data_IF_239479711862
#
_entry.id   IF_239479711862
#
_cell.length_a   1.000
_cell.length_b   1.000
_cell.length_c   1.000
_cell.angle_alpha   90.00
_cell.angle_beta   90.00
_cell.angle_gamma   90.00
#
_symmetry.space_group_name_H-M   'P 1'
#
loop_
_entity.id
_entity.type
_entity.pdbx_description
1 polymer ?
#
# COMPACT_ATOMS: atom_id res chain seq x y z
N UNK A 1 19.53 -8.57 49.80
CA UNK A 1 18.97 -8.79 48.31
C UNK A 1 19.13 -7.55 47.25
N UNK A 2 18.79 -7.95 45.79
CA UNK A 2 18.84 -6.74 44.90
C UNK A 2 18.33 -5.72 45.38
N UNK A 3 18.75 -4.23 44.96
CA UNK A 3 17.57 -3.22 44.93
C UNK A 3 18.03 -2.36 44.03
N UNK A 4 17.22 -1.48 43.90
CA UNK A 4 17.12 -0.55 42.78
C UNK A 4 17.22 -1.20 41.16
N UNK A 5 15.85 -2.08 41.14
CA UNK A 5 15.78 -2.46 39.85
C UNK A 5 15.42 -1.59 39.25
N UNK A 6 15.57 -1.58 37.65
CA UNK A 6 15.26 -0.96 36.83
C UNK A 6 15.32 -1.57 35.49
N UNK A 7 14.41 -1.34 34.61
CA UNK A 7 14.54 -1.96 33.23
C UNK A 7 13.96 -0.58 32.04
N UNK A 8 14.82 -0.53 30.96
CA UNK A 8 14.74 0.12 29.80
C UNK A 8 15.22 -0.77 28.67
N UNK A 9 14.32 0.48 27.63
CA UNK A 9 14.51 0.10 26.16
C UNK A 9 15.40 0.67 24.85
N UNK A 10 16.41 0.43 24.37
CA UNK A 10 17.17 0.85 23.79
C UNK A 10 16.91 0.67 22.35
N UNK A 11 16.57 1.73 21.29
CA UNK A 11 16.00 3.10 20.88
C UNK A 11 14.31 2.81 22.06
N UNK A 12 14.43 3.88 22.73
CA UNK A 12 12.75 4.46 23.47
C UNK A 12 11.70 4.90 23.05
N UNK A 13 12.05 5.73 21.03
CA UNK A 13 11.23 6.06 20.57
C UNK A 13 11.24 5.55 19.15
N UNK A 14 10.01 5.89 18.75
CA UNK A 14 9.43 5.24 17.12
C UNK A 14 10.23 3.63 17.05
N UNK A 15 9.54 3.07 17.17
CA UNK A 15 10.28 1.40 16.97
C UNK A 15 9.26 0.83 15.90
N UNK A 16 10.43 0.90 14.52
CA UNK A 16 9.37 0.26 13.58
C UNK A 16 9.87 -1.27 13.43
N UNK A 17 8.98 -2.35 12.61
CA UNK A 17 9.21 -3.36 12.62
C UNK A 17 10.42 -3.36 11.62
N UNK A 18 10.91 -4.27 11.54
CA UNK A 18 12.58 -4.44 11.38
C UNK A 18 13.44 -4.20 11.68
N UNK A 19 13.33 -3.46 12.61
CA UNK A 19 14.38 -2.35 13.84
C UNK A 19 14.59 -3.79 14.38
N UNK A 20 15.91 -3.47 15.29
CA UNK A 20 16.89 -3.83 16.85
C UNK A 20 16.64 -2.85 17.72
N UNK A 21 16.11 -3.69 18.77
CA UNK A 21 16.19 -2.98 19.73
C UNK A 21 16.72 -3.82 21.35
N UNK A 22 17.35 -3.06 22.02
CA UNK A 22 17.74 -3.33 23.10
C UNK A 22 17.02 -3.13 24.55
N UNK A 23 16.69 -3.94 25.22
CA UNK A 23 16.31 -4.10 26.80
C UNK A 23 17.36 -4.40 27.71
N UNK A 24 17.76 -2.82 28.62
CA UNK A 24 18.46 -3.07 29.20
C UNK A 24 18.06 -3.48 30.93
N UNK A 25 18.25 -4.04 31.63
CA UNK A 25 18.46 -3.59 33.72
C UNK A 25 19.66 -3.87 33.94
N UNK A 26 19.29 -2.65 34.76
CA UNK A 26 20.67 -2.16 35.98
C UNK A 26 19.51 -2.93 37.22
N UNK A 27 20.43 -2.94 38.18
CA UNK A 27 19.91 -3.19 39.41
C UNK A 27 21.71 -3.55 40.46
N UNK A 28 21.21 -2.75 41.85
CA UNK A 28 22.52 -2.70 42.90
C UNK A 28 22.12 -3.84 43.26
N UNK A 29 23.33 -4.94 43.47
CA UNK A 29 23.58 -6.40 43.99
C UNK A 29 24.74 -6.56 44.57
N UNK A 30 25.02 -6.89 46.00
CA UNK A 30 26.12 -7.24 46.30
C UNK A 30 25.71 -8.74 47.00
N UNK A 31 26.13 -9.74 46.95
CA UNK A 31 26.86 -9.82 45.77
C UNK A 31 26.34 -9.88 44.32
N UNK A 32 27.21 -10.03 43.19
CA UNK A 32 26.86 -9.95 42.16
C UNK A 32 25.08 -10.49 41.76
N UNK A 33 24.18 -10.01 41.68
CA UNK A 33 22.94 -10.90 40.48
C UNK A 33 22.58 -11.18 39.37
N UNK A 34 22.54 -12.42 39.28
CA UNK A 34 21.81 -13.04 37.83
C UNK A 34 20.55 -11.99 37.45
N UNK A 35 20.43 -11.63 35.63
CA UNK A 35 19.20 -10.92 35.18
C UNK A 35 18.56 -12.34 34.37
N UNK A 36 17.57 -11.83 34.49
CA UNK A 36 16.56 -12.52 33.76
C UNK A 36 14.96 -11.45 33.26
N UNK A 37 15.09 -11.77 31.85
CA UNK A 37 14.03 -11.15 31.09
C UNK A 37 12.60 -11.75 30.80
N UNK A 38 11.34 -10.90 31.23
CA UNK A 38 10.19 -11.76 31.28
C UNK A 38 9.18 -10.78 30.42
N UNK A 39 8.43 -11.36 29.37
CA UNK A 39 7.36 -10.51 28.60
C UNK A 39 6.22 -11.53 29.34
N UNK A 40 5.05 -10.49 29.56
CA UNK A 40 4.03 -11.17 29.87
C UNK A 40 3.77 -12.04 31.32
N UNK A 41 5.06 -12.25 31.65
CA UNK A 41 5.39 -13.88 32.57
C UNK A 41 6.07 -14.79 32.32
N UNK A 42 6.23 -14.91 31.05
CA UNK A 42 7.12 -15.73 30.03
C UNK A 42 8.29 -15.18 30.02
N UNK A 43 9.16 -16.28 30.56
CA UNK A 43 10.81 -16.05 30.12
C UNK A 43 11.06 -15.92 29.08
N UNK A 44 12.06 -15.04 28.32
CA UNK A 44 12.74 -14.50 27.04
C UNK A 44 13.88 -14.47 26.66
N UNK A 45 14.45 -14.44 27.68
CA UNK A 45 15.88 -14.51 27.92
C UNK A 45 16.89 -14.00 29.45
N UNK A 46 18.05 -14.18 29.27
CA UNK A 46 19.16 -14.02 30.21
C UNK A 46 20.18 -13.01 30.02
N UNK A 47 20.76 -11.84 30.86
CA UNK A 47 21.56 -10.98 30.70
C UNK A 47 20.98 -9.64 30.65
N UNK A 48 22.05 -8.87 31.64
CA UNK A 48 21.64 -7.18 31.52
C UNK A 48 21.29 -6.62 30.31
N UNK A 49 21.54 -6.85 29.44
CA UNK A 49 21.38 -6.32 28.08
C UNK A 49 20.53 -7.69 27.05
N UNK A 50 19.43 -7.20 26.36
CA UNK A 50 18.80 -8.47 26.05
C UNK A 50 18.26 -7.46 24.46
N UNK A 51 19.00 -8.44 23.58
CA UNK A 51 18.56 -8.43 21.90
C UNK A 51 17.99 -8.77 21.38
N UNK A 52 16.68 -7.58 20.81
CA UNK A 52 16.03 -8.32 19.56
C UNK A 52 15.50 -8.13 18.37
N UNK A 53 16.42 -8.74 17.50
CA UNK A 53 16.78 -8.30 16.08
C UNK A 53 15.37 -8.53 15.18
N UNK A 54 15.21 -7.75 14.38
CA UNK A 54 14.09 -8.00 13.15
C UNK A 54 12.52 -7.80 13.78
N UNK A 55 12.24 -6.54 14.43
CA UNK A 55 11.07 -6.53 15.70
C UNK A 55 9.61 -6.74 14.42
N UNK A 56 8.81 -7.39 15.50
CA UNK A 56 7.72 -7.47 14.76
C UNK A 56 6.26 -6.83 15.95
N UNK A 57 5.46 -6.74 15.05
CA UNK A 57 4.00 -6.38 15.86
C UNK A 57 3.97 -7.29 17.41
N UNK A 58 4.47 -9.11 16.70
CA UNK A 58 4.12 -9.28 17.99
C UNK A 58 5.25 -9.57 19.13
N UNK A 59 6.41 -8.38 19.25
CA UNK A 59 7.09 -8.55 20.25
C UNK A 59 6.86 -7.24 20.87
N UNK A 60 5.79 -7.00 20.39
CA UNK A 60 5.13 -5.48 21.40
C UNK A 60 4.34 -6.17 22.65
N UNK A 61 4.23 -5.41 23.69
CA UNK A 61 3.97 -5.67 25.17
C UNK A 61 4.80 -5.13 26.46
N UNK A 62 4.54 -5.86 27.65
CA UNK A 62 5.08 -5.80 28.87
C UNK A 62 6.22 -6.07 29.05
N UNK A 63 7.64 -5.52 29.44
CA UNK A 63 8.64 -6.51 29.93
C UNK A 63 9.20 -5.89 31.21
N UNK A 64 9.65 -6.92 32.16
CA UNK A 64 10.61 -7.06 33.68
C UNK A 64 11.31 -7.64 33.33
N UNK A 65 12.74 -6.99 34.11
CA UNK A 65 13.48 -7.88 34.17
C UNK A 65 13.45 -8.41 35.82
N UNK A 66 14.16 -9.64 36.18
CA UNK A 66 14.44 -10.52 37.28
C UNK A 66 16.00 -10.31 37.71
N UNK A 67 15.79 -9.86 39.30
CA UNK A 67 17.39 -9.56 39.11
C UNK A 67 17.05 -10.37 40.65
N UNK A 68 18.36 -11.54 40.42
CA UNK A 68 18.21 -12.95 41.78
C UNK A 68 20.18 -12.89 42.04
N UNK A 69 19.90 -12.77 43.51
CA UNK A 69 21.42 -13.34 44.52
C UNK A 69 20.88 -14.22 45.47
N UNK A 70 21.83 -14.21 46.09
CA UNK A 70 22.05 -15.66 47.30
C UNK A 70 20.91 -15.11 48.76
N UNK A 71 20.72 -13.90 48.54
CA UNK A 71 20.17 -12.89 49.73
C UNK A 71 18.67 -13.01 48.93
N UNK A 72 18.10 -12.67 47.65
CA UNK A 72 16.57 -12.62 47.77
C UNK A 72 16.36 -12.09 45.95
N UNK A 73 15.29 -11.79 45.89
CA UNK A 73 14.94 -11.38 43.98
C UNK A 73 14.12 -10.61 44.41
N UNK A 74 14.72 -9.89 43.31
CA UNK A 74 13.55 -8.52 42.87
C UNK A 74 13.42 -8.23 41.35
N UNK A 75 12.29 -7.60 40.93
CA UNK A 75 11.47 -7.36 39.69
C UNK A 75 11.92 -5.94 39.47
N UNK A 76 11.62 -5.15 38.12
CA UNK A 76 11.87 -4.00 37.91
C UNK A 76 10.15 -4.23 37.63
N UNK A 77 10.02 -2.48 37.82
CA UNK A 77 8.83 -2.16 37.16
C UNK A 77 8.77 -2.34 35.84
N UNK A 78 7.75 -2.35 35.05
CA UNK A 78 7.44 -2.61 33.74
C UNK A 78 7.70 -2.03 32.53
N UNK A 79 8.52 -2.16 32.01
CA UNK A 79 8.44 -1.29 30.13
C UNK A 79 7.47 -1.83 29.35
N UNK A 80 6.87 -0.93 28.82
CA UNK A 80 5.80 -1.51 27.39
C UNK A 80 6.67 -1.03 26.46
N UNK A 81 7.23 -2.26 25.41
CA UNK A 81 8.12 -1.73 24.31
C UNK A 81 6.49 -1.77 22.93
N UNK A 82 6.59 -0.52 22.31
CA UNK A 82 5.36 -0.72 21.37
C UNK A 82 6.04 -0.33 19.81
N UNK A 83 6.00 -1.14 19.12
CA UNK A 83 5.78 -1.34 17.83
C UNK A 83 5.16 -0.74 16.47
N UNK A 84 5.74 0.18 15.71
CA UNK A 84 4.91 0.39 14.63
C UNK A 84 5.21 -0.30 13.32
N UNK A 85 4.44 -0.63 13.09
CA UNK A 85 3.67 -1.49 11.76
C UNK A 85 4.26 -0.60 10.56
N UNK A 86 5.29 -0.86 9.96
CA UNK A 86 5.28 0.13 8.61
C UNK A 86 4.79 -0.65 7.13
N UNK A 87 4.77 -2.12 7.25
CA UNK A 87 4.19 -2.97 6.45
C UNK A 87 2.59 -3.16 6.50
N UNK A 88 1.97 -2.81 6.91
CA UNK A 88 0.49 -2.54 7.07
C UNK A 88 0.30 -1.24 5.97
N UNK A 89 1.03 -0.03 6.22
CA UNK A 89 0.63 1.14 5.89
C UNK A 89 1.59 0.76 4.09
N UNK A 90 2.60 0.16 4.24
CA UNK A 90 2.68 -0.11 2.49
C UNK A 90 1.09 -0.99 1.53
N UNK A 91 0.88 -2.02 2.21
CA UNK A 91 -0.04 -2.64 1.51
C UNK A 91 -1.14 -1.66 1.05
N UNK A 92 -1.77 -0.89 2.17
CA UNK A 92 -2.22 -0.21 1.83
C UNK A 92 -2.21 1.09 0.79
N UNK A 93 -1.00 1.59 0.66
CA UNK A 93 -0.75 2.20 -0.44
C UNK A 93 -0.22 1.63 -1.67
N UNK A 94 -0.06 0.20 -1.62
CA UNK A 94 -0.41 -0.54 -3.12
C UNK A 94 -1.57 -0.89 -3.78
N UNK A 95 -2.03 -1.06 -2.73
CA UNK A 95 -3.84 -1.05 -3.29
C UNK A 95 -4.52 0.39 -3.63
N UNK A 96 -3.80 1.29 -3.06
CA UNK A 96 -4.79 2.16 -3.45
C UNK A 96 -3.93 3.16 -5.19
N UNK A 97 -2.65 2.24 -5.44
CA UNK A 97 -1.88 2.81 -6.40
C UNK A 97 -2.42 2.29 -7.40
N UNK A 98 -2.54 0.88 -7.27
CA UNK A 98 -3.29 0.20 -8.42
C UNK A 98 -4.71 0.35 -8.70
N UNK A 99 -5.52 1.15 -8.27
CA UNK A 99 -7.13 1.22 -8.21
C UNK A 99 -7.03 3.02 -8.87
N UNK A 100 -5.94 3.64 -8.54
CA UNK A 100 -5.88 5.45 -9.39
C UNK A 100 -5.80 4.57 -10.50
N UNK A 101 -4.53 3.89 -10.94
CA UNK A 101 -3.96 3.30 -12.72
C UNK A 101 -5.20 3.04 -13.00
N UNK A 102 -5.83 1.48 -12.82
CA UNK A 102 -6.85 1.33 -13.66
C UNK A 102 -7.84 2.50 -13.83
N UNK A 103 -8.35 3.41 -13.05
CA UNK A 103 -9.50 4.22 -13.39
C UNK A 103 -8.98 5.40 -14.33
N UNK A 104 -7.94 5.71 -14.85
CA UNK A 104 -7.01 6.95 -15.55
C UNK A 104 -7.01 5.95 -17.06
N UNK A 105 -6.59 4.89 -16.78
CA UNK A 105 -6.59 3.89 -18.14
C UNK A 105 -8.22 3.88 -18.67
N UNK A 106 -9.06 3.04 -18.06
CA UNK A 106 -10.26 3.37 -18.30
C UNK A 106 -10.99 5.15 -18.87
N UNK A 107 -10.34 5.91 -18.28
CA UNK A 107 -11.30 7.21 -18.95
C UNK A 107 -10.50 7.37 -20.32
N UNK A 108 -9.10 7.34 -20.15
CA UNK A 108 -8.53 7.54 -21.30
C UNK A 108 -9.14 6.58 -22.87
N UNK A 109 -9.28 5.44 -22.37
CA UNK A 109 -10.25 4.47 -23.39
C UNK A 109 -11.67 5.20 -23.90
N UNK A 110 -12.48 5.63 -23.06
CA UNK A 110 -13.90 6.02 -22.98
C UNK A 110 -13.47 7.63 -23.63
N UNK A 111 -12.25 8.53 -23.69
CA UNK A 111 -12.31 9.35 -24.16
C UNK A 111 -11.59 9.13 -25.59
N UNK A 112 -10.76 8.04 -25.98
CA UNK A 112 -10.35 7.95 -27.18
C UNK A 112 -11.15 7.18 -28.50
N UNK A 113 -12.60 6.33 -27.26
CA UNK A 113 -13.09 5.71 -27.77
C UNK A 113 -14.08 6.62 -28.43
N UNK A 114 -14.61 7.63 -27.52
CA UNK A 114 -15.64 8.12 -27.80
C UNK A 114 -15.27 9.04 -28.92
N UNK A 115 -14.04 10.15 -29.31
CA UNK A 115 -13.50 10.50 -30.16
C UNK A 115 -13.00 9.58 -31.71
N UNK A 116 -12.75 8.03 -31.52
CA UNK A 116 -12.73 7.73 -32.15
C UNK A 116 -13.97 7.61 -33.21
N UNK A 117 -15.28 6.85 -32.84
CA UNK A 117 -16.28 7.01 -32.34
C UNK A 117 -16.88 8.17 -33.37
N UNK A 118 -16.83 9.21 -33.13
CA UNK A 118 -17.38 10.44 -34.08
C UNK A 118 -16.38 10.68 -34.91
N UNK A 119 -15.48 10.11 -35.13
CA UNK A 119 -14.31 10.57 -36.72
C UNK A 119 -15.03 9.42 -37.41
N UNK A 120 -15.37 7.97 -37.25
CA UNK A 120 -16.05 7.30 -37.64
C UNK A 120 -16.99 7.50 -38.45
N UNK A 121 -18.05 7.76 -37.06
CA UNK A 121 -19.78 8.49 -37.89
C UNK A 121 -19.80 9.61 -38.47
N UNK A 122 -18.38 10.85 -38.43
CA UNK A 122 -17.93 11.62 -39.64
C UNK A 122 -18.07 11.37 -40.81
N UNK A 123 -17.22 10.25 -40.91
CA UNK A 123 -16.41 9.61 -42.08
C UNK A 123 -17.65 8.72 -42.92
N UNK A 124 -18.50 8.31 -42.14
CA UNK A 124 -19.49 7.64 -42.81
C UNK A 124 -20.57 8.48 -42.99
N UNK A 125 -20.95 9.77 -42.46
CA UNK A 125 -21.65 11.10 -43.26
C UNK A 125 -21.57 10.77 -44.62
N UNK A 126 -19.70 11.70 -44.75
CA UNK A 126 -19.32 11.91 -46.14
C UNK A 126 -19.34 11.09 -47.36
N UNK A 127 -19.31 9.93 -46.79
CA UNK A 127 -19.42 8.93 -47.96
C UNK A 127 -20.98 8.73 -47.95
N UNK A 128 -21.51 8.89 -47.31
CA UNK A 128 -22.93 8.50 -48.05
C UNK A 128 -23.35 9.93 -48.83
N UNK A 129 -23.29 10.85 -48.51
CA UNK A 129 -23.62 11.78 -48.97
C UNK A 129 -22.62 12.11 -50.46
N UNK A 130 -21.86 11.74 -50.43
CA UNK A 130 -20.71 11.41 -52.00
C UNK A 130 -21.67 10.52 -52.81
N UNK A 131 -22.44 9.78 -52.17
CA UNK A 131 -22.97 8.61 -52.48
C UNK A 131 -24.53 9.04 -53.51
N UNK A 132 -25.64 10.24 -52.52
CA UNK A 132 -26.14 10.32 -52.93
C UNK A 132 -25.87 11.61 -54.09
N UNK A 133 -25.16 12.14 -54.04
CA UNK A 133 -24.42 13.53 -55.34
C UNK A 133 -24.43 12.72 -56.29
N UNK A 134 -23.49 11.27 -56.43
CA UNK A 134 -22.81 10.76 -57.71
C UNK A 134 -24.29 10.34 -58.17
N UNK A 135 -25.13 9.85 -57.68
CA UNK A 135 -26.60 9.03 -57.88
C UNK A 135 -27.46 9.99 -58.58
N UNK A 136 -27.28 11.00 -57.70
CA UNK A 136 -28.48 12.59 -58.89
C UNK A 136 -27.67 12.82 -60.11
N UNK A 137 -26.06 12.85 -60.10
CA UNK A 137 -25.56 13.10 -61.35
C UNK A 137 -25.60 12.14 -62.27
N UNK A 138 -26.07 10.55 -61.69
CA UNK A 138 -26.52 9.73 -63.01
C UNK A 138 -27.91 10.08 -63.43
N UNK A 139 -28.61 10.52 -62.42
CA UNK A 139 -30.27 10.48 -62.60
C UNK A 139 -30.20 11.87 -63.99
N UNK A 140 -29.63 13.00 -63.36
CA UNK A 140 -29.34 13.79 -64.92
C UNK A 140 -28.79 13.91 -65.71
N UNK A 141 -28.31 12.74 -66.09
CA UNK A 141 -27.50 12.08 -67.76
C UNK A 141 -28.29 10.95 -67.92
N UNK A 142 -29.87 10.62 -67.02
CA UNK A 142 -30.73 9.98 -68.01
C UNK A 142 -31.84 10.55 -68.59
N UNK A 143 -32.22 11.61 -68.36
CA UNK A 143 -33.17 12.45 -68.65
C UNK A 143 -32.85 13.52 -69.81
N UNK A 144 -31.46 13.28 -70.74
CA UNK A 144 -31.77 14.00 -71.69
C UNK A 144 -30.97 12.92 -72.80
N UNK A 145 -31.98 11.89 -72.80
CA UNK A 145 -32.34 11.06 -74.11
C UNK A 145 -33.56 10.38 -74.29
N UNK A 146 -34.95 11.07 -73.56
CA UNK A 146 -35.70 11.10 -74.65
C UNK A 146 -35.96 11.97 -75.56
N UNK A 147 -36.52 11.13 -76.86
CA UNK A 147 -36.83 11.80 -78.26
C UNK A 147 -38.29 12.69 -78.26
N UNK A 148 -37.59 13.99 -78.51
CA UNK A 148 -39.05 14.21 -78.99
C UNK A 148 -39.28 14.01 -80.07
N UNK A 149 -40.54 13.10 -80.40
CA UNK A 149 -40.95 13.01 -81.61
C UNK A 149 -41.47 14.11 -83.28
N UNK A 150 -41.37 14.05 -84.10
CA UNK A 150 -41.48 14.87 -84.65
C UNK A 150 -42.95 14.72 -85.29
N UNK A 151 -43.48 16.40 -85.77
CA UNK A 151 -44.93 16.14 -86.36
C UNK A 151 -44.77 17.60 -87.49
N UNK A 152 -44.60 17.24 -88.68
CA UNK A 152 -44.59 17.94 -90.18
C UNK A 152 -46.49 18.58 -90.39
N UNK A 153 -46.21 19.57 -90.67
CA UNK A 153 -46.89 20.34 -91.97
C UNK A 153 -47.68 21.43 -91.85
#
# INVERSE_FOLDING_TARGET
PPQYTFAGVRPCCEIVSGDSVTLICSSDSNPPAEISWFKGGTFVGSGRNFNISNISSDDSGEYKCRSINEHGEKYSDAVTLKITSVGCLVILYISIGVGCGAVVITTMVLIWGSRMKKRNDTLKSQMNQSKHNENRRKACDVELSQPVYENTT
#
